data_IF_171946287384
#
_entry.id   IF_171946287384
#
_cell.length_a   1.000
_cell.length_b   1.000
_cell.length_c   1.000
_cell.angle_alpha   90.00
_cell.angle_beta   90.00
_cell.angle_gamma   90.00
#
_symmetry.space_group_name_H-M   'P 1'
#
loop_
_entity.id
_entity.type
_entity.pdbx_description
1 polymer ?
#
# COMPACT_ATOMS: atom_id res chain seq x y z
N UNK A 1 23.46 -1.87 4.82
CA UNK A 1 22.04 -1.30 3.48
C UNK A 1 21.90 0.36 4.08
N UNK A 2 22.06 0.91 3.06
CA UNK A 2 21.55 2.06 3.06
C UNK A 2 20.25 2.61 2.43
N UNK A 3 19.34 2.13 3.04
CA UNK A 3 17.77 2.24 2.97
C UNK A 3 17.53 3.72 3.35
N UNK A 4 17.30 4.59 2.47
CA UNK A 4 16.39 5.37 2.58
C UNK A 4 15.54 5.40 3.58
N UNK A 5 15.18 6.35 4.47
CA UNK A 5 13.93 5.90 5.24
C UNK A 5 12.59 6.66 4.63
N UNK A 6 12.66 7.14 2.90
CA UNK A 6 11.76 7.73 2.58
C UNK A 6 10.53 6.83 2.26
N UNK A 7 10.47 5.83 2.70
CA UNK A 7 9.43 4.92 3.25
C UNK A 7 8.79 4.33 4.16
N UNK A 8 7.84 5.62 4.77
CA UNK A 8 7.54 5.50 5.99
C UNK A 8 6.51 4.52 6.09
N UNK A 9 5.83 3.91 7.09
CA UNK A 9 4.36 3.51 7.53
C UNK A 9 3.41 4.34 6.72
N UNK A 10 2.10 3.90 6.47
CA UNK A 10 1.12 4.27 6.58
C UNK A 10 0.31 3.61 7.40
N UNK A 11 -0.70 4.28 7.87
CA UNK A 11 -1.90 3.99 9.24
C UNK A 11 -2.91 4.63 8.83
N UNK A 12 -4.30 3.89 8.72
CA UNK A 12 -5.80 4.40 9.13
C UNK A 12 -6.08 3.76 10.65
N UNK A 13 -7.02 4.45 10.71
CA UNK A 13 -8.03 4.33 11.97
C UNK A 13 -9.04 4.59 11.83
N UNK A 14 -9.84 3.29 12.80
CA UNK A 14 -11.63 4.05 13.09
C UNK A 14 -12.00 3.48 14.24
N UNK A 15 -12.35 4.64 14.92
CA UNK A 15 -12.46 4.25 16.40
C UNK A 15 -11.56 3.96 17.12
N UNK A 16 -11.34 2.24 18.27
CA UNK A 16 -10.07 1.86 18.43
C UNK A 16 -9.49 1.12 17.56
N UNK A 17 -10.10 1.01 16.65
CA UNK A 17 -9.15 -0.04 15.12
C UNK A 17 -8.27 1.14 14.58
N UNK A 18 -7.33 0.14 14.28
CA UNK A 18 -6.14 0.82 13.99
C UNK A 18 -5.63 -0.60 12.69
N UNK A 19 -4.69 -0.02 11.71
CA UNK A 19 -3.93 -0.44 10.66
C UNK A 19 -3.20 0.15 10.32
N UNK A 20 -1.70 -0.56 10.55
CA UNK A 20 -0.33 -0.49 9.93
C UNK A 20 -0.20 -1.03 8.37
N UNK A 21 0.50 -0.46 8.01
CA UNK A 21 1.53 -1.29 6.73
C UNK A 21 2.83 -0.34 6.21
N UNK A 22 3.55 -1.46 6.12
CA UNK A 22 5.16 -1.15 6.14
C UNK A 22 5.56 -1.81 4.97
N UNK A 23 6.62 -1.54 4.75
CA UNK A 23 8.04 -1.84 3.87
C UNK A 23 8.98 -2.04 4.72
N UNK A 24 9.79 -3.18 4.67
CA UNK A 24 11.07 -4.01 5.16
C UNK A 24 11.56 -4.24 4.32
N UNK A 25 12.83 -4.09 4.03
CA UNK A 25 14.15 -5.14 3.28
C UNK A 25 14.96 -5.30 4.23
N UNK A 26 14.70 -5.82 5.29
CA UNK A 26 15.55 -6.67 6.06
C UNK A 26 16.14 -7.90 5.50
N UNK A 27 17.55 -8.25 6.10
CA UNK A 27 18.06 -9.44 5.36
C UNK A 27 17.93 -9.90 3.98
N UNK A 28 17.84 -8.07 3.01
CA UNK A 28 18.03 -8.33 1.58
C UNK A 28 16.62 -8.75 1.34
N UNK A 29 15.39 -8.92 2.09
CA UNK A 29 14.05 -9.75 1.93
C UNK A 29 13.05 -8.83 1.78
N UNK A 30 12.55 -8.02 0.52
CA UNK A 30 11.48 -6.61 0.60
C UNK A 30 9.99 -7.56 1.33
N UNK A 31 9.52 -6.80 1.73
CA UNK A 31 8.43 -7.23 2.25
C UNK A 31 7.42 -5.85 2.18
N UNK A 32 6.25 -6.17 1.97
CA UNK A 32 5.25 -5.05 2.71
C UNK A 32 4.88 -5.97 3.38
N UNK A 33 4.41 -5.08 4.76
CA UNK A 33 3.17 -6.12 5.96
C UNK A 33 2.06 -5.20 6.42
N UNK A 34 1.33 -5.81 6.89
CA UNK A 34 0.22 -5.10 7.78
C UNK A 34 -0.46 -6.22 8.77
N UNK A 35 -0.63 -5.29 9.42
CA UNK A 35 -0.64 -5.49 10.96
C UNK A 35 -2.47 -4.68 11.56
N UNK A 36 -2.87 -5.00 12.36
CA UNK A 36 -3.91 -4.18 12.81
C UNK A 36 -4.14 -4.49 14.36
N UNK A 37 -5.09 -3.17 15.04
CA UNK A 37 -4.44 -3.18 16.72
C UNK A 37 -5.98 -3.13 16.52
N UNK A 38 -7.10 -3.48 17.97
CA UNK A 38 -7.93 -3.28 18.46
C UNK A 38 -8.33 -2.30 19.85
N UNK A 39 -7.16 -1.98 20.10
CA UNK A 39 -6.98 -0.84 21.33
C UNK A 39 -6.27 0.49 21.30
N UNK A 40 -6.64 1.19 19.86
CA UNK A 40 -6.18 2.62 19.76
C UNK A 40 -4.97 2.12 19.33
N UNK A 41 -4.19 1.36 18.59
CA UNK A 41 -2.55 1.26 18.50
C UNK A 41 -1.89 1.11 19.88
N UNK A 42 -2.06 0.51 20.69
CA UNK A 42 -1.18 -0.02 21.94
C UNK A 42 -0.75 -1.10 21.79
N UNK A 43 -1.49 -2.26 20.98
CA UNK A 43 -1.28 -3.65 20.66
C UNK A 43 -1.27 -3.92 19.36
N UNK A 44 -0.70 -4.23 17.95
CA UNK A 44 -0.70 -4.82 16.79
C UNK A 44 -0.45 -6.76 17.00
N UNK A 45 -1.39 -7.24 16.46
CA UNK A 45 -1.77 -8.08 16.16
C UNK A 45 -0.28 -8.54 15.08
N UNK A 46 -0.49 -10.15 15.35
CA UNK A 46 1.04 -10.65 14.22
C UNK A 46 0.54 -10.16 12.92
N UNK A 47 1.95 -9.63 12.29
CA UNK A 47 1.72 -9.14 10.80
C UNK A 47 1.12 -10.17 10.11
N UNK A 48 0.71 -9.90 8.93
CA UNK A 48 0.38 -10.68 7.76
C UNK A 48 1.40 -10.02 6.34
N UNK A 49 1.91 -11.21 6.24
CA UNK A 49 2.33 -10.59 4.13
C UNK A 49 1.84 -10.59 2.90
N UNK A 50 2.07 -8.83 3.00
CA UNK A 50 0.71 -8.57 1.49
C UNK A 50 1.49 -8.52 0.21
N UNK A 51 3.10 -8.87 0.08
CA UNK A 51 4.05 -9.07 -0.80
C UNK A 51 5.27 -9.02 0.01
N UNK A 52 5.86 -9.75 -0.92
CA UNK A 52 7.14 -10.13 -0.59
C UNK A 52 7.93 -10.43 -2.03
N UNK A 53 9.16 -10.32 -2.06
CA UNK A 53 10.34 -10.88 -3.29
C UNK A 53 10.76 -9.42 -3.96
N UNK A 54 11.98 -9.37 -4.54
CA UNK A 54 12.99 -8.76 -4.92
C UNK A 54 12.34 -7.17 -6.08
N UNK A 55 10.98 -7.50 -6.80
CA UNK A 55 10.48 -6.33 -7.41
C UNK A 55 9.82 -5.86 -6.67
N UNK A 56 9.47 -6.37 -4.73
CA UNK A 56 8.69 -5.56 -3.83
C UNK A 56 9.46 -3.83 -3.28
N UNK A 57 8.40 -2.86 -4.36
CA UNK A 57 9.75 -1.33 -4.00
C UNK A 57 8.42 -0.65 -3.01
N UNK A 58 7.85 -1.32 -2.00
CA UNK A 58 7.50 -0.52 -0.93
C UNK A 58 6.27 0.80 -1.34
N UNK A 59 6.72 2.11 -0.41
CA UNK A 59 5.71 3.03 -0.78
C UNK A 59 4.14 2.84 -0.43
N UNK A 60 4.14 2.40 0.58
CA UNK A 60 2.86 1.96 0.82
C UNK A 60 1.59 2.70 1.15
N UNK A 61 0.38 2.50 0.87
CA UNK A 61 -0.84 3.20 1.58
C UNK A 61 -1.75 2.40 2.12
N UNK A 62 -2.98 2.61 3.23
CA UNK A 62 -3.54 1.74 3.74
C UNK A 62 -4.68 2.77 4.09
N UNK A 63 -5.82 1.95 3.89
CA UNK A 63 -7.34 2.53 4.60
C UNK A 63 -8.28 1.86 5.05
N UNK A 64 -8.76 1.26 5.80
CA UNK A 64 -9.65 0.96 6.47
C UNK A 64 -11.56 1.58 6.05
N UNK A 65 -12.88 0.96 6.12
CA UNK A 65 -13.78 1.07 6.21
C UNK A 65 -14.47 -0.05 7.59
N UNK A 66 -15.83 0.32 7.33
CA UNK A 66 -16.30 -1.01 8.39
C UNK A 66 -16.38 -2.54 8.08
N UNK A 67 -15.92 -2.87 6.90
CA UNK A 67 -16.20 -4.05 5.91
C UNK A 67 -14.85 -4.54 5.69
N UNK A 68 -13.73 -3.76 5.52
CA UNK A 68 -12.61 -4.29 4.40
C UNK A 68 -11.48 -3.68 5.07
N UNK A 69 -9.87 -4.01 4.69
CA UNK A 69 -8.79 -2.90 4.73
C UNK A 69 -8.22 -3.12 3.09
N UNK A 70 -7.99 -1.70 2.77
CA UNK A 70 -6.95 -1.42 1.27
C UNK A 70 -6.17 -1.47 2.09
N UNK A 71 -4.73 -2.09 1.13
CA UNK A 71 -3.91 -1.65 1.23
C UNK A 71 -3.14 -1.38 -0.29
N UNK A 72 -2.29 -0.37 -0.44
CA UNK A 72 -1.44 -0.41 -1.49
C UNK A 72 -0.04 -0.57 -1.78
N UNK A 73 0.61 -0.48 -2.86
CA UNK A 73 2.10 -0.91 -2.75
C UNK A 73 2.83 -0.67 -4.10
N UNK A 74 3.69 -0.08 -4.46
CA UNK A 74 4.32 -0.06 -5.61
C UNK A 74 5.54 -1.84 -5.79
N UNK A 75 5.39 -2.20 -6.77
CA UNK A 75 6.27 -3.41 -7.79
C UNK A 75 7.11 -2.85 -8.75
N UNK A 76 8.45 -3.04 -8.86
CA UNK A 76 9.48 -2.94 -9.90
C UNK A 76 8.79 -3.38 -11.07
N UNK A 77 8.68 -3.10 -12.17
CA UNK A 77 8.87 -3.28 -13.77
C UNK A 77 9.13 -3.08 -15.08
N UNK A 78 10.00 -4.26 -15.43
CA UNK A 78 11.19 -3.40 -16.05
C UNK A 78 11.54 -2.24 -15.97
N UNK A 79 11.61 -1.31 -16.78
CA UNK A 79 11.69 0.23 -16.33
C UNK A 79 11.15 1.21 -15.70
N UNK A 80 9.87 0.80 -15.43
CA UNK A 80 8.70 1.29 -14.47
C UNK A 80 8.05 0.69 -13.54
N UNK A 81 7.33 0.92 -13.01
CA UNK A 81 6.70 0.35 -11.38
C UNK A 81 4.83 -0.05 -12.19
N UNK A 82 4.52 -1.21 -10.91
CA UNK A 82 3.31 -1.19 -11.10
C UNK A 82 2.56 -0.66 -9.67
N UNK A 83 1.23 -0.16 -9.81
CA UNK A 83 0.49 0.44 -8.51
C UNK A 83 -0.47 -0.96 -8.36
N UNK A 84 0.27 -1.75 -7.17
CA UNK A 84 -1.14 -2.89 -6.71
C UNK A 84 -1.75 -2.26 -5.91
N UNK A 85 -2.53 -2.86 -5.98
CA UNK A 85 -3.91 -2.85 -4.87
C UNK A 85 -4.73 -4.10 -4.21
N UNK A 86 -4.40 -4.54 -2.98
CA UNK A 86 -4.93 -5.56 -2.61
C UNK A 86 -6.36 -5.22 -1.04
N UNK A 87 -7.41 -6.03 -1.31
CA UNK A 87 -8.34 -5.90 -0.47
C UNK A 87 -8.26 -7.13 0.42
N UNK A 88 -8.69 -7.04 1.93
CA UNK A 88 -8.56 -7.85 3.07
C UNK A 88 -9.66 -7.51 4.02
N UNK A 89 -10.28 -9.17 4.31
CA UNK A 89 -11.39 -9.18 5.58
C UNK A 89 -10.98 -8.19 6.49
N UNK A 90 -12.13 -7.53 7.27
CA UNK A 90 -11.79 -6.38 8.40
C UNK A 90 -10.73 -6.97 9.46
N UNK A 91 -10.51 -8.31 9.57
CA UNK A 91 -9.63 -8.72 10.80
C UNK A 91 -8.53 -9.20 10.01
N UNK A 92 -8.04 -9.00 9.29
CA UNK A 92 -7.13 -9.65 8.09
C UNK A 92 -6.79 -11.00 7.48
N UNK A 93 -7.81 -11.82 8.35
CA UNK A 93 -7.92 -13.41 7.95
C UNK A 93 -7.67 -13.77 6.55
N UNK A 94 -8.17 -13.33 5.77
CA UNK A 94 -8.11 -13.43 4.47
C UNK A 94 -8.03 -12.24 3.17
N UNK A 95 -7.11 -12.63 2.10
CA UNK A 95 -6.89 -11.75 1.24
C UNK A 95 -7.96 -12.18 0.49
N UNK A 96 -9.00 -11.02 -0.14
CA UNK A 96 -10.71 -10.86 -1.13
C UNK A 96 -10.15 -10.81 -2.02
N UNK A 97 -8.98 -9.38 -2.44
CA UNK A 97 -9.15 -9.61 -4.28
C UNK A 97 -7.08 -8.68 -4.38
N UNK A 98 -6.96 -8.48 -5.39
CA UNK A 98 -5.92 -8.16 -5.54
C UNK A 98 -5.81 -7.40 -6.98
N UNK A 99 -5.67 -6.02 -7.29
CA UNK A 99 -5.84 -5.26 -8.25
C UNK A 99 -4.55 -4.55 -9.02
N UNK A 100 -4.26 -5.07 -10.35
CA UNK A 100 -3.00 -4.09 -10.63
C UNK A 100 -4.11 -2.44 -11.39
N UNK A 101 -3.90 -1.21 -10.46
CA UNK A 101 -4.34 -0.18 -10.86
C UNK A 101 -3.48 0.71 -11.85
N UNK A 102 -2.41 0.28 -12.21
CA UNK A 102 -1.70 1.18 -12.84
C UNK A 102 -0.41 0.71 -12.57
N UNK A 103 0.16 0.97 -14.39
CA UNK A 103 1.57 0.90 -14.83
C UNK A 103 1.99 2.35 -15.03
N UNK A 104 2.99 2.89 -14.14
CA UNK A 104 4.09 4.12 -14.06
C UNK A 104 5.03 3.93 -15.27
N UNK A 105 5.25 4.37 -15.83
CA UNK A 105 6.30 4.30 -16.94
C UNK A 105 7.84 4.97 -15.81
N UNK A 106 8.02 5.29 -15.15
CA UNK A 106 9.00 5.76 -14.49
C UNK A 106 9.12 5.53 -13.07
N UNK A 107 10.39 5.09 -12.78
CA UNK A 107 10.48 5.01 -11.24
C UNK A 107 11.18 6.17 -10.44
N UNK A 108 11.75 6.03 -9.09
CA UNK A 108 12.21 7.64 -8.70
C UNK A 108 11.16 7.90 -7.38
N UNK A 109 12.00 9.34 -7.39
CA UNK A 109 11.20 9.90 -6.17
C UNK A 109 10.16 10.80 -6.75
N UNK A 110 10.01 11.27 -8.28
CA UNK A 110 8.71 11.74 -8.58
C UNK A 110 7.65 11.57 -8.95
N UNK A 111 7.63 9.52 -9.19
CA UNK A 111 6.61 8.68 -9.16
C UNK A 111 6.49 7.82 -8.14
N UNK A 112 4.76 7.82 -8.11
CA UNK A 112 4.16 6.82 -7.17
C UNK A 112 3.49 7.66 -6.09
N UNK A 113 3.89 7.03 -5.02
CA UNK A 113 3.05 7.84 -3.75
C UNK A 113 1.99 7.75 -3.47
N UNK A 114 1.48 6.40 -3.37
CA UNK A 114 0.16 6.58 -3.57
C UNK A 114 -0.50 7.10 -2.56
N UNK A 115 -1.49 7.89 -2.41
CA UNK A 115 -2.28 7.87 -1.33
C UNK A 115 -3.98 7.53 -1.62
N UNK A 116 -4.49 6.83 -0.33
CA UNK A 116 -5.67 5.85 0.02
C UNK A 116 -6.28 6.22 0.96
N UNK A 117 -8.01 5.82 0.17
CA UNK A 117 -9.24 6.56 1.31
C UNK A 117 -9.90 5.33 1.12
N UNK A 118 -11.01 4.70 1.79
CA UNK A 118 -11.88 3.73 1.83
C UNK A 118 -13.33 4.42 2.49
N UNK A 119 -14.15 3.91 1.76
CA UNK A 119 -15.19 4.09 1.96
C UNK A 119 -16.75 3.38 1.10
N UNK A 120 -17.58 2.82 2.29
CA UNK A 120 -18.66 1.97 2.07
C UNK A 120 -18.48 1.15 0.25
N UNK A 121 -17.60 0.35 0.94
CA UNK A 121 -17.11 -0.90 -0.05
C UNK A 121 -16.03 -0.08 -1.37
N UNK A 122 -15.77 1.06 -1.73
CA UNK A 122 -14.86 1.95 -2.34
C UNK A 122 -13.94 2.26 -2.27
N UNK A 123 -12.42 1.94 -2.81
CA UNK A 123 -11.01 2.37 -2.55
C UNK A 123 -10.93 3.80 -3.33
N UNK A 124 -10.51 4.89 -3.41
CA UNK A 124 -9.96 5.62 -4.08
C UNK A 124 -8.64 5.90 -3.92
N UNK A 125 -7.80 6.07 -5.13
CA UNK A 125 -6.31 6.38 -4.63
C UNK A 125 -5.91 7.17 -6.10
N UNK A 126 -4.74 8.23 -5.37
CA UNK A 126 -4.22 9.16 -6.00
C UNK A 126 -2.95 9.10 -5.90
N UNK A 127 -2.20 8.96 -7.29
CA UNK A 127 -0.36 8.84 -7.32
C UNK A 127 -0.10 9.85 -7.95
N UNK A 128 1.54 9.78 -8.29
CA UNK A 128 1.72 10.67 -9.27
C UNK A 128 2.23 9.86 -10.33
N UNK A 129 2.70 10.41 -11.73
CA UNK A 129 3.27 9.27 -12.64
C UNK A 129 3.84 10.27 -13.55
N UNK A 130 5.14 10.08 -14.02
CA UNK A 130 5.65 10.87 -14.99
C UNK A 130 5.86 10.38 -16.12
N UNK A 131 5.58 11.12 -17.19
CA UNK A 131 5.35 11.00 -18.25
C UNK A 131 5.78 12.41 -18.99
N UNK A 132 6.97 12.12 -20.28
CA UNK A 132 7.74 13.23 -20.89
C UNK A 132 8.89 13.96 -19.76
N UNK A 133 9.07 13.36 -18.87
CA UNK A 133 9.29 14.17 -17.61
C UNK A 133 8.47 15.03 -17.10
N UNK A 134 7.22 15.05 -16.85
CA UNK A 134 6.88 15.90 -16.56
C UNK A 134 5.67 15.22 -15.64
N UNK A 135 5.83 15.23 -14.09
CA UNK A 135 4.95 14.81 -12.97
C UNK A 135 3.63 15.03 -12.77
N UNK A 136 2.32 14.12 -13.23
CA UNK A 136 1.04 14.04 -13.49
C UNK A 136 0.63 13.69 -12.44
N UNK A 137 -0.84 14.17 -11.61
CA UNK A 137 -1.29 13.78 -10.79
C UNK A 137 -2.37 12.48 -11.19
N UNK A 138 -2.38 11.55 -10.94
CA UNK A 138 -3.47 10.12 -11.67
C UNK A 138 -4.36 9.73 -10.29
N UNK A 139 -5.48 9.15 -10.74
CA UNK A 139 -6.32 8.79 -9.59
C UNK A 139 -7.64 7.41 -10.86
N UNK A 140 -7.78 6.71 -9.40
CA UNK A 140 -8.95 5.30 -9.78
C UNK A 140 -9.47 5.37 -8.68
N UNK A 141 -11.05 4.70 -9.01
CA UNK A 141 -11.89 4.37 -8.04
C UNK A 141 -11.97 3.01 -8.34
N UNK A 142 -11.81 2.10 -7.14
CA UNK A 142 -12.40 0.68 -7.19
C UNK A 142 -13.01 0.48 -6.59
N UNK A 143 -14.27 -0.58 -7.18
CA UNK A 143 -15.13 -0.97 -6.47
C UNK A 143 -15.17 -2.65 -5.92
N UNK A 144 -15.84 -2.80 -4.78
CA UNK A 144 -15.86 -4.35 -4.82
C UNK A 144 -16.94 -4.66 -5.78
#
# INVERSE_FOLDING_TARGET
MHACPLAGPALAASGTTAVVAWYSAAHDQPLVQLARSLDGGARFATPVVVASGPAVAGRVAVALDAQQVWVAWLREQGKGQVLELARYAPDLSRRLQTFTVATLATRGMASGYPRLVASHGSAWLVWTDVTGGTPHLKGAQVTR
#
